data_IF_621584208021
#
_entry.id   IF_621584208021
#
_cell.length_a   1.000
_cell.length_b   1.000
_cell.length_c   1.000
_cell.angle_alpha   90.00
_cell.angle_beta   90.00
_cell.angle_gamma   90.00
#
_symmetry.space_group_name_H-M   'P 1'
#
loop_
_entity.id
_entity.type
_entity.pdbx_description
1 polymer ?
#
# COMPACT_ATOMS: atom_id res chain seq x y z
N UNK A 1 23.88 -1.46 -10.72
CA UNK A 1 23.30 -0.37 -11.50
C UNK A 1 21.45 -0.38 -11.89
N UNK A 2 20.84 0.00 -11.16
CA UNK A 2 18.89 -0.27 -12.02
C UNK A 2 19.13 0.52 -13.11
N UNK A 3 18.52 0.03 -14.34
CA UNK A 3 18.59 0.12 -15.67
C UNK A 3 17.33 1.63 -15.87
N UNK A 4 16.72 0.93 -15.05
CA UNK A 4 14.82 1.41 -14.87
C UNK A 4 15.44 3.25 -14.74
N UNK A 5 14.23 3.60 -15.59
CA UNK A 5 14.60 5.49 -15.63
C UNK A 5 13.43 5.24 -13.87
N UNK A 6 14.03 6.22 -12.97
CA UNK A 6 13.55 6.60 -12.26
C UNK A 6 13.34 8.09 -11.67
N UNK A 7 12.50 8.36 -11.61
CA UNK A 7 12.17 10.06 -11.18
C UNK A 7 11.35 10.22 -9.80
N UNK A 8 11.76 10.86 -8.65
CA UNK A 8 11.55 11.20 -7.33
C UNK A 8 11.03 12.39 -7.32
N UNK A 9 9.98 12.68 -6.76
CA UNK A 9 8.52 13.99 -6.88
C UNK A 9 8.35 14.36 -5.79
N UNK A 10 8.66 15.70 -5.01
CA UNK A 10 8.68 16.15 -3.97
C UNK A 10 8.94 15.94 -2.30
N UNK A 11 9.98 15.20 -3.24
CA UNK A 11 11.16 14.66 -1.93
C UNK A 11 12.49 14.66 -2.63
N UNK A 12 13.61 14.28 -1.76
CA UNK A 12 14.70 14.24 -2.02
C UNK A 12 15.30 12.76 -1.96
N UNK A 13 15.94 11.76 -2.90
CA UNK A 13 16.75 10.96 -2.77
C UNK A 13 17.87 10.81 -3.13
N UNK A 14 18.57 10.61 -2.61
CA UNK A 14 20.59 10.45 -3.44
C UNK A 14 20.49 9.76 -4.34
N UNK A 15 20.84 10.32 -5.48
CA UNK A 15 21.47 9.13 -6.88
C UNK A 15 20.43 8.86 -7.88
N UNK A 16 19.06 9.36 -7.27
CA UNK A 16 17.93 9.88 -8.32
C UNK A 16 17.86 10.76 -8.73
N UNK A 17 17.61 11.84 -10.18
CA UNK A 17 17.07 12.51 -10.44
C UNK A 17 15.59 13.19 -10.00
N UNK A 18 15.27 14.49 -9.32
CA UNK A 18 14.07 15.18 -8.51
C UNK A 18 13.45 15.77 -9.90
N UNK A 19 12.00 15.34 -9.87
CA UNK A 19 11.21 16.55 -11.09
C UNK A 19 10.89 17.74 -9.51
N UNK A 20 11.15 18.76 -10.82
CA UNK A 20 10.87 20.42 -10.01
C UNK A 20 9.72 20.52 -10.53
N UNK A 21 8.90 21.48 -9.38
CA UNK A 21 7.18 21.74 -9.95
C UNK A 21 6.49 21.08 -8.89
N UNK A 22 5.24 21.38 -8.78
CA UNK A 22 4.53 20.89 -8.12
C UNK A 22 3.63 20.15 -8.96
N UNK A 23 3.36 18.29 -8.52
CA UNK A 23 2.70 17.64 -9.49
C UNK A 23 1.58 17.66 -9.78
N UNK A 24 0.75 17.60 -10.71
CA UNK A 24 -0.68 18.39 -11.11
C UNK A 24 -1.36 16.86 -11.42
N UNK A 25 -0.38 16.00 -12.47
CA UNK A 25 -1.23 14.89 -12.70
C UNK A 25 0.43 13.84 -12.60
N UNK A 26 -0.56 11.77 -12.54
CA UNK A 26 0.37 11.27 -13.21
C UNK A 26 -0.29 9.96 -13.78
N UNK A 27 0.15 9.77 -14.46
CA UNK A 27 -0.65 8.68 -15.78
C UNK A 27 0.03 7.52 -15.58
N UNK A 28 -0.45 6.01 -16.07
CA UNK A 28 0.12 5.21 -15.90
C UNK A 28 -0.17 4.27 -17.56
N UNK A 29 0.47 4.51 -18.33
CA UNK A 29 0.73 3.65 -19.93
C UNK A 29 0.57 2.50 -19.73
N UNK A 30 -0.21 1.44 -19.73
CA UNK A 30 -0.22 -0.03 -19.58
C UNK A 30 0.77 -0.98 -20.80
N UNK A 31 0.62 0.12 -21.91
CA UNK A 31 1.55 -0.69 -22.89
C UNK A 31 3.34 -0.89 -22.98
N UNK A 32 3.60 0.40 -22.10
CA UNK A 32 5.12 1.16 -22.15
C UNK A 32 5.29 0.65 -20.51
N UNK A 33 4.41 0.28 -20.00
CA UNK A 33 4.93 -0.19 -18.23
C UNK A 33 5.54 1.67 -17.96
N UNK A 34 5.09 2.77 -18.08
CA UNK A 34 5.79 3.68 -17.81
C UNK A 34 4.62 4.95 -17.45
N UNK A 35 5.08 5.93 -16.26
CA UNK A 35 4.34 6.85 -15.97
C UNK A 35 4.47 8.32 -17.40
N UNK A 36 3.44 8.79 -17.22
CA UNK A 36 3.22 10.34 -17.87
C UNK A 36 3.14 11.14 -16.59
N UNK A 37 3.92 12.01 -16.35
CA UNK A 37 3.46 13.25 -15.21
C UNK A 37 3.63 14.65 -15.75
N UNK A 38 3.04 15.28 -15.63
CA UNK A 38 2.63 16.93 -15.65
C UNK A 38 2.68 17.48 -13.85
N UNK A 39 3.15 18.89 -14.62
CA UNK A 39 3.52 19.53 -13.41
C UNK A 39 2.92 20.76 -13.53
N UNK A 40 2.44 21.68 -12.61
CA UNK A 40 1.59 22.68 -12.49
C UNK A 40 2.24 23.92 -13.86
N UNK A 41 3.64 23.76 -14.30
CA UNK A 41 4.14 24.25 -14.99
C UNK A 41 4.14 24.02 -16.64
N UNK A 42 3.28 23.40 -16.62
CA UNK A 42 2.79 22.75 -17.34
C UNK A 42 4.39 21.87 -18.17
N UNK A 43 4.98 21.20 -17.65
CA UNK A 43 6.28 20.22 -18.37
C UNK A 43 5.75 19.03 -17.96
N UNK A 44 6.05 18.12 -19.21
CA UNK A 44 5.42 16.78 -19.43
C UNK A 44 7.23 15.77 -18.86
N UNK A 45 7.20 15.29 -18.14
CA UNK A 45 8.18 13.81 -17.75
C UNK A 45 7.82 12.77 -17.89
N UNK A 46 8.24 11.75 -19.37
CA UNK A 46 8.02 10.26 -18.96
C UNK A 46 9.03 9.63 -17.93
N UNK A 47 8.54 8.82 -17.27
CA UNK A 47 9.51 7.68 -16.37
C UNK A 47 8.93 6.34 -15.76
N UNK A 48 9.49 5.16 -15.60
CA UNK A 48 9.45 3.70 -15.58
C UNK A 48 8.66 4.10 -14.17
N UNK A 49 9.86 4.39 -13.23
CA UNK A 49 9.12 4.70 -11.82
C UNK A 49 9.31 6.04 -11.32
N UNK A 50 8.35 6.22 -10.43
CA UNK A 50 8.05 7.22 -9.87
C UNK A 50 8.23 6.94 -7.62
N UNK A 51 8.95 7.59 -7.65
CA UNK A 51 8.31 7.64 -6.32
C UNK A 51 8.38 8.86 -5.65
N UNK A 52 7.17 8.88 -5.14
CA UNK A 52 6.59 10.32 -4.82
C UNK A 52 6.66 10.48 -3.15
N UNK A 53 7.26 11.52 -2.17
CA UNK A 53 6.61 11.72 -1.29
C UNK A 53 5.44 11.30 -1.03
N UNK A 54 4.79 10.87 0.41
CA UNK A 54 3.59 10.42 0.76
C UNK A 54 2.55 11.10 0.91
N UNK A 55 1.45 11.96 0.32
CA UNK A 55 0.75 12.90 0.98
C UNK A 55 0.14 12.85 1.67
N UNK A 56 0.06 11.90 2.82
CA UNK A 56 -0.54 11.58 4.05
C UNK A 56 -0.01 12.58 4.82
N UNK A 57 -1.03 13.05 5.78
CA UNK A 57 -0.99 14.40 6.67
C UNK A 57 -1.23 13.88 7.91
N UNK A 58 -0.30 13.84 9.16
CA UNK A 58 -0.46 13.44 10.26
C UNK A 58 -2.35 14.43 10.92
N UNK A 59 -3.10 12.59 11.01
CA UNK A 59 -4.26 13.05 11.14
C UNK A 59 -4.50 13.73 12.74
N UNK A 60 -4.96 14.89 13.19
CA UNK A 60 -5.20 15.20 14.66
C UNK A 60 -6.92 15.24 14.82
N UNK A 61 -7.44 14.59 15.61
CA UNK A 61 -8.94 14.54 16.02
C UNK A 61 -8.95 15.90 16.09
N UNK A 62 -10.47 16.60 15.42
CA UNK A 62 -11.21 17.30 16.74
C UNK A 62 -11.98 17.15 17.52
N UNK A 63 -11.10 17.00 19.15
CA UNK A 63 -11.55 17.18 20.55
C UNK A 63 -12.26 17.80 21.72
N UNK A 64 -13.64 18.08 21.63
CA UNK A 64 -13.95 18.72 22.63
C UNK A 64 -12.88 19.76 23.42
N UNK A 65 -12.58 20.79 23.82
CA UNK A 65 -11.86 21.55 24.56
C UNK A 65 -9.91 21.40 24.02
N UNK A 66 -9.69 20.58 22.54
CA UNK A 66 -8.46 20.70 22.49
C UNK A 66 -7.44 22.21 22.08
N UNK A 67 -8.10 22.77 22.09
CA UNK A 67 -7.50 24.16 22.40
C UNK A 67 -7.29 24.86 23.70
N UNK A 68 -7.70 24.70 24.54
CA UNK A 68 -7.79 24.77 25.89
C UNK A 68 -6.16 24.35 26.69
N UNK A 69 -6.08 23.07 25.94
CA UNK A 69 -4.95 22.25 26.60
C UNK A 69 -3.41 23.17 26.24
N UNK A 70 -2.95 23.15 28.00
CA UNK A 70 -1.71 23.98 28.11
C UNK A 70 -0.61 23.38 27.78
N UNK A 71 -0.99 21.79 27.78
CA UNK A 71 0.60 21.31 27.87
C UNK A 71 0.91 20.99 26.85
N UNK A 72 2.01 20.24 26.41
CA UNK A 72 2.41 20.09 24.59
C UNK A 72 1.59 18.60 23.62
N UNK A 73 1.48 19.20 22.45
CA UNK A 73 0.63 18.70 22.41
C UNK A 73 1.32 18.40 20.88
N UNK A 74 0.97 16.51 19.94
CA UNK A 74 1.68 16.52 19.03
C UNK A 74 1.05 15.39 18.26
N UNK A 75 1.60 14.90 17.20
CA UNK A 75 1.20 13.85 16.41
C UNK A 75 2.16 12.76 16.44
N UNK A 76 2.22 11.67 16.71
CA UNK A 76 3.66 10.78 17.33
C UNK A 76 4.85 10.72 15.46
N UNK A 77 4.33 10.76 14.72
CA UNK A 77 5.21 10.96 13.85
C UNK A 77 5.86 11.92 13.41
N UNK A 78 5.29 13.35 13.51
CA UNK A 78 6.14 14.61 14.06
C UNK A 78 6.29 15.19 15.29
N UNK A 79 7.05 14.42 16.41
CA UNK A 79 7.29 14.54 17.93
C UNK A 79 8.34 16.07 17.62
N UNK A 80 7.84 17.30 18.14
CA UNK A 80 8.37 18.51 18.56
C UNK A 80 10.11 18.40 18.49
N UNK A 81 11.05 19.04 18.15
CA UNK A 81 12.30 19.26 18.58
C UNK A 81 12.48 19.55 19.63
N UNK A 82 13.61 18.20 19.87
CA UNK A 82 14.02 17.93 21.65
C UNK A 82 13.48 17.76 22.31
N UNK A 83 11.61 17.08 22.10
CA UNK A 83 10.80 16.15 23.35
C UNK A 83 11.57 15.57 24.31
N UNK A 84 11.58 15.96 25.13
CA UNK A 84 12.31 15.07 26.46
C UNK A 84 11.03 14.45 27.52
N UNK A 85 10.56 13.13 27.28
CA UNK A 85 9.59 12.72 28.31
C UNK A 85 9.70 12.77 29.86
N UNK A 86 11.61 12.98 29.78
CA UNK A 86 11.80 12.74 31.55
C UNK A 86 10.61 13.25 32.53
N UNK A 87 9.99 12.26 33.25
CA UNK A 87 9.49 12.59 34.28
C UNK A 87 8.29 13.57 33.55
N UNK A 88 7.58 13.76 32.73
CA UNK A 88 6.12 13.74 32.53
C UNK A 88 5.20 13.09 32.34
N UNK A 89 3.97 13.29 32.46
CA UNK A 89 2.68 12.49 32.58
C UNK A 89 2.34 12.87 31.15
N UNK A 90 2.45 11.32 30.60
CA UNK A 90 1.89 11.66 29.02
C UNK A 90 0.67 10.50 28.93
N UNK A 91 0.08 10.98 28.49
CA UNK A 91 -0.91 10.58 27.43
C UNK A 91 -0.87 10.44 25.67
N UNK A 92 -1.65 8.95 25.27
CA UNK A 92 -1.18 8.67 23.83
C UNK A 92 -2.61 8.45 23.52
N UNK A 93 -3.09 9.09 22.35
CA UNK A 93 -4.59 8.80 22.09
C UNK A 93 -4.11 8.19 20.64
N UNK A 94 -4.86 6.81 20.57
CA UNK A 94 -4.56 6.01 19.45
C UNK A 94 -3.51 5.19 19.50
N UNK A 95 -2.92 3.91 18.55
CA UNK A 95 -2.06 3.00 18.83
C UNK A 95 -1.60 2.88 17.37
N UNK A 96 -1.57 3.69 16.66
CA UNK A 96 -0.64 3.69 15.14
C UNK A 96 0.85 2.53 15.44
N UNK A 97 1.20 2.74 14.17
CA UNK A 97 2.54 2.35 14.25
C UNK A 97 3.77 3.22 14.85
N UNK A 98 3.50 4.70 14.44
CA UNK A 98 3.92 5.24 14.75
C UNK A 98 4.29 5.61 15.94
N UNK A 99 2.67 5.52 17.01
CA UNK A 99 2.77 5.46 18.09
C UNK A 99 3.41 4.24 18.73
N UNK A 100 3.40 3.06 18.40
CA UNK A 100 4.21 1.63 19.22
C UNK A 100 5.39 2.59 19.08
N UNK A 101 6.20 2.66 17.81
CA UNK A 101 7.65 3.34 17.83
C UNK A 101 8.08 4.25 18.83
N UNK A 102 7.56 5.26 18.78
CA UNK A 102 7.56 6.13 19.78
C UNK A 102 7.09 6.15 21.41
N UNK A 103 6.42 4.99 21.78
CA UNK A 103 6.45 4.64 22.84
C UNK A 103 7.72 3.65 23.41
N UNK A 104 7.84 3.25 22.11
CA UNK A 104 8.84 1.83 22.64
C UNK A 104 10.47 3.10 23.13
N UNK A 105 10.58 3.86 22.42
CA UNK A 105 11.54 4.79 22.55
C UNK A 105 11.70 5.33 24.15
N UNK A 106 9.88 6.22 24.87
CA UNK A 106 10.16 7.17 25.80
C UNK A 106 9.65 5.87 26.91
N UNK A 107 8.87 4.58 27.07
CA UNK A 107 8.90 3.56 27.96
C UNK A 107 10.47 3.87 29.09
N UNK A 108 9.67 4.05 30.30
CA UNK A 108 10.81 4.24 30.90
C UNK A 108 11.81 5.06 31.63
N UNK A 109 11.55 6.33 30.58
CA UNK A 109 11.57 8.02 30.96
C UNK A 109 10.47 8.67 31.38
N UNK A 110 9.22 8.57 31.01
CA UNK A 110 8.40 9.10 31.49
C UNK A 110 7.58 8.37 32.95
N UNK A 111 7.61 9.65 33.87
CA UNK A 111 6.68 9.51 35.02
C UNK A 111 5.64 8.93 35.09
N UNK A 112 4.87 8.69 34.04
CA UNK A 112 3.34 8.20 33.61
C UNK A 112 3.41 7.96 32.02
N UNK A 113 2.53 7.22 31.39
CA UNK A 113 2.34 6.66 30.15
C UNK A 113 1.21 5.94 30.19
N UNK A 114 -0.35 6.72 29.65
CA UNK A 114 -1.23 5.75 29.77
C UNK A 114 -1.93 5.82 27.92
N UNK A 115 -2.12 5.28 27.22
CA UNK A 115 -2.95 4.84 26.22
C UNK A 115 -4.21 4.39 26.38
N UNK A 116 -5.03 5.58 25.35
CA UNK A 116 -6.26 6.23 25.24
C UNK A 116 -6.53 5.25 23.75
N UNK A 117 -7.41 3.77 24.07
CA UNK A 117 -7.71 3.67 22.59
C UNK A 117 -8.92 4.57 22.02
N UNK A 118 -8.12 4.80 20.90
CA UNK A 118 -9.34 5.94 19.98
C UNK A 118 -8.64 4.75 18.57
N UNK A 119 -10.14 5.11 17.97
CA UNK A 119 -10.13 3.95 16.68
C UNK A 119 -9.62 5.13 15.27
N UNK A 120 -8.76 5.16 14.99
CA UNK A 120 -8.27 5.91 13.67
C UNK A 120 -9.72 5.95 12.95
N UNK A 121 -9.50 7.17 12.56
CA UNK A 121 -10.60 7.28 11.59
C UNK A 121 -10.23 6.99 10.05
N UNK A 122 -10.41 6.21 9.68
CA UNK A 122 -10.09 5.03 8.16
C UNK A 122 -9.29 3.62 8.80
N UNK A 123 -9.43 3.34 8.98
CA UNK A 123 -9.28 1.42 8.93
C UNK A 123 -10.93 1.06 8.53
N UNK A 124 -10.92 0.16 8.00
CA UNK A 124 -11.96 -0.42 7.71
C UNK A 124 -11.32 -2.15 8.12
N UNK A 125 -11.86 -2.78 8.60
CA UNK A 125 -11.91 -4.02 9.31
C UNK A 125 -11.21 -4.13 10.68
N UNK A 126 -11.71 -4.68 11.64
CA UNK A 126 -11.58 -4.56 13.26
C UNK A 126 -10.67 -5.91 13.12
N UNK A 127 -9.50 -6.32 13.96
CA UNK A 127 -9.86 -7.56 14.90
C UNK A 127 -8.91 -7.54 15.83
N UNK A 128 -9.18 -7.50 17.18
CA UNK A 128 -8.45 -7.70 18.47
C UNK A 128 -6.65 -8.13 18.25
N UNK A 129 -6.03 -7.10 18.62
CA UNK A 129 -4.60 -7.60 19.38
C UNK A 129 -4.75 -8.78 20.12
N UNK A 130 -4.25 -9.86 20.02
CA UNK A 130 -3.34 -10.66 21.54
C UNK A 130 -2.12 -10.00 22.00
N UNK A 131 -2.64 -9.40 23.48
CA UNK A 131 -1.35 -8.54 24.19
C UNK A 131 -0.33 -9.78 24.67
N UNK A 132 0.70 -9.06 24.45
CA UNK A 132 2.14 -9.42 24.44
C UNK A 132 2.59 -8.59 25.84
N UNK A 133 2.69 -9.08 27.10
CA UNK A 133 3.12 -8.87 28.04
C UNK A 133 4.48 -7.72 28.05
N UNK A 134 4.39 -6.73 28.27
CA UNK A 134 5.36 -5.62 28.67
C UNK A 134 5.18 -4.68 29.12
N UNK A 135 5.98 -3.85 29.44
CA UNK A 135 5.98 -3.18 31.09
C UNK A 135 4.74 -1.97 31.62
N UNK A 136 4.87 -1.40 32.89
CA UNK A 136 3.34 -1.17 33.33
C UNK A 136 2.99 0.18 32.67
N UNK A 137 1.96 0.22 30.95
CA UNK A 137 1.55 0.86 30.60
C UNK A 137 0.36 0.91 31.03
N UNK A 138 -0.42 1.98 31.50
CA UNK A 138 -1.95 1.94 31.59
C UNK A 138 -2.53 1.78 30.13
N UNK A 139 -3.54 0.80 29.94
CA UNK A 139 -4.63 1.14 28.91
C UNK A 139 -5.24 1.22 29.36
N UNK A 140 -6.43 2.41 28.68
CA UNK A 140 -7.84 2.98 28.98
C UNK A 140 -8.61 2.64 27.87
N UNK A 141 -9.58 2.12 27.67
CA UNK A 141 -10.48 1.71 26.81
C UNK A 141 -12.01 2.64 27.11
N UNK A 142 -12.04 3.62 28.08
CA UNK A 142 -13.09 4.64 28.56
C UNK A 142 -13.10 5.10 27.36
N UNK A 143 -14.29 6.01 26.66
CA UNK A 143 -14.24 6.79 25.30
C UNK A 143 -13.82 8.74 26.11
N UNK A 144 -12.93 8.78 25.29
CA UNK A 144 -12.74 10.69 25.44
C UNK A 144 -13.49 11.50 25.64
N UNK A 145 -14.01 11.95 26.62
CA UNK A 145 -15.16 13.28 26.53
C UNK A 145 -14.89 14.66 25.99
N UNK A 146 -13.90 14.96 26.35
CA UNK A 146 -12.92 16.58 26.03
C UNK A 146 -11.74 16.47 26.15
N UNK A 147 -10.95 17.19 26.11
CA UNK A 147 -9.29 17.92 26.47
C UNK A 147 -9.86 18.97 27.51
N UNK A 148 -9.36 18.96 28.61
CA UNK A 148 -9.45 20.07 29.32
C UNK A 148 -8.03 21.07 29.33
N UNK A 149 -7.80 22.20 30.20
CA UNK A 149 -6.71 22.70 30.63
C UNK A 149 -5.10 21.94 30.64
N UNK A 150 -5.52 20.91 31.38
CA UNK A 150 -4.75 20.04 32.23
C UNK A 150 -4.67 19.15 31.96
N UNK A 151 -5.31 18.09 31.09
CA UNK A 151 -5.23 16.74 30.88
C UNK A 151 -6.58 16.41 29.70
N UNK A 152 -6.97 15.09 30.08
CA UNK A 152 -7.89 14.36 29.19
C UNK A 152 -9.33 13.82 30.32
N UNK A 153 -10.57 14.32 29.84
CA UNK A 153 -11.85 13.90 30.52
C UNK A 153 -12.04 12.55 30.09
N UNK A 154 -12.52 11.75 30.63
CA UNK A 154 -13.45 10.86 30.15
C UNK A 154 -15.14 10.48 30.00
N UNK A 155 -15.68 9.97 29.42
CA UNK A 155 -17.02 9.98 29.74
C UNK A 155 -17.15 9.49 30.82
N UNK A 156 -16.62 8.42 32.07
CA UNK A 156 -17.36 8.58 33.06
C UNK A 156 -17.21 9.47 34.14
N UNK A 157 -16.34 10.62 33.87
CA UNK A 157 -15.82 11.61 34.34
C UNK A 157 -14.67 12.07 35.19
N UNK A 158 -14.11 11.29 34.67
CA UNK A 158 -12.66 10.46 35.66
C UNK A 158 -11.78 12.06 34.66
N UNK A 159 -10.94 12.87 35.27
CA UNK A 159 -9.80 13.49 34.91
C UNK A 159 -8.41 12.64 34.85
N UNK A 160 -7.88 12.79 33.94
CA UNK A 160 -6.54 12.63 33.98
C UNK A 160 -5.65 13.41 33.38
N UNK A 161 -5.33 14.01 34.66
CA UNK A 161 -3.84 14.48 34.22
C UNK A 161 -2.69 14.34 33.51
N UNK A 162 -2.08 15.21 32.53
CA UNK A 162 -1.34 14.86 31.85
C UNK A 162 -0.64 16.05 31.37
N UNK A 163 1.15 16.13 31.42
CA UNK A 163 1.55 17.76 30.68
C UNK A 163 1.48 17.05 28.97
N UNK A 164 1.60 16.02 28.54
CA UNK A 164 2.01 15.76 27.01
C UNK A 164 0.90 14.92 26.80
N UNK A 165 -0.25 15.19 25.20
CA UNK A 165 -0.62 14.27 24.56
C UNK A 165 -0.01 14.44 23.36
N UNK A 166 -0.37 12.82 22.85
CA UNK A 166 0.46 12.53 21.63
C UNK A 166 -0.35 11.48 20.54
N UNK A 167 -0.79 12.32 19.62
CA UNK A 167 -1.61 11.63 18.62
C UNK A 167 -1.31 10.53 18.06
N UNK A 168 -1.09 9.15 17.90
CA UNK A 168 -1.53 7.97 17.46
C UNK A 168 -2.54 7.59 16.74
N UNK A 169 -2.89 8.80 16.27
CA UNK A 169 -4.41 8.71 15.45
C UNK A 169 -4.50 8.17 13.96
N UNK A 170 -2.83 8.14 13.42
CA UNK A 170 -2.98 8.21 12.05
C UNK A 170 -2.65 8.61 11.08
N UNK A 171 -3.05 9.01 9.38
CA UNK A 171 -2.83 9.88 8.55
C UNK A 171 -4.17 10.31 8.17
N UNK A 172 -4.53 11.68 7.47
CA UNK A 172 -5.56 11.62 6.59
C UNK A 172 -4.78 12.39 5.02
N UNK A 173 -5.95 11.63 4.08
CA UNK A 173 -5.58 11.91 2.95
C UNK A 173 -6.07 13.58 2.47
N UNK A 174 -5.04 14.36 1.96
CA UNK A 174 -5.78 16.30 1.58
C UNK A 174 -6.46 15.93 0.96
N UNK A 175 -7.66 17.00 0.79
CA UNK A 175 -8.43 17.08 -0.12
C UNK A 175 -7.96 17.44 -1.69
N UNK A 176 -6.88 18.19 -1.65
CA UNK A 176 -6.50 18.50 -3.02
C UNK A 176 -4.82 17.18 -3.35
N UNK A 177 -5.04 16.64 -4.16
CA UNK A 177 -3.72 15.59 -4.43
C UNK A 177 -4.26 15.75 -6.35
N UNK A 178 -2.85 15.48 -6.64
CA UNK A 178 -2.42 15.34 -8.13
C UNK A 178 -3.44 14.17 -8.57
N UNK A 179 -3.74 14.42 -9.59
CA UNK A 179 -4.60 13.34 -10.65
C UNK A 179 -3.74 12.49 -10.91
N UNK A 180 -3.90 10.93 -9.96
CA UNK A 180 -2.91 9.91 -9.67
C UNK A 180 -4.31 8.92 -10.50
N UNK A 181 -3.53 8.10 -12.11
CA UNK A 181 -4.60 6.80 -12.29
C UNK A 181 -2.94 6.35 -13.03
N UNK A 182 -3.62 5.37 -12.55
CA UNK A 182 -2.83 3.83 -13.01
C UNK A 182 -3.32 2.88 -13.69
N UNK A 183 -2.86 1.64 -13.52
CA UNK A 183 -3.21 0.57 -14.83
C UNK A 183 -4.99 0.49 -15.01
N UNK A 184 -5.42 0.05 -16.32
CA UNK A 184 -6.54 0.16 -16.25
C UNK A 184 -7.39 1.16 -15.97
N UNK A 185 -6.55 2.42 -15.88
CA UNK A 185 -7.54 4.02 -15.44
C UNK A 185 -8.15 3.72 -14.15
N UNK A 186 -7.50 3.06 -13.15
CA UNK A 186 -8.00 2.98 -11.68
C UNK A 186 -7.14 4.53 -11.16
N UNK A 187 -8.51 5.34 -10.61
CA UNK A 187 -7.95 6.39 -9.48
C UNK A 187 -7.41 6.20 -8.34
N UNK A 188 -7.04 6.67 -7.80
CA UNK A 188 -6.39 7.07 -6.35
C UNK A 188 -7.79 6.80 -5.84
N UNK A 189 -8.40 7.49 -5.63
CA UNK A 189 -9.51 7.60 -5.14
C UNK A 189 -10.47 6.23 -4.47
N UNK A 190 -10.35 6.04 -6.60
CA UNK A 190 -11.05 4.04 -6.25
C UNK A 190 -10.30 3.13 -6.14
N UNK A 191 -8.64 3.05 -5.66
CA UNK A 191 -8.36 2.19 -4.94
C UNK A 191 -8.37 2.49 -3.48
N UNK A 192 -8.40 3.80 -3.12
CA UNK A 192 -8.73 3.96 -1.87
C UNK A 192 -9.91 4.16 -1.31
N UNK A 193 -10.89 3.56 -1.99
CA UNK A 193 -12.03 3.19 -1.28
C UNK A 193 -12.70 3.07 -0.05
N UNK A 194 -12.17 2.16 0.46
CA UNK A 194 -12.17 1.43 2.07
C UNK A 194 -10.79 1.62 3.08
N UNK A 195 -10.34 3.17 2.35
CA UNK A 195 -8.86 3.27 3.24
C UNK A 195 -7.95 3.11 2.81
N UNK A 196 -6.51 4.12 3.04
CA UNK A 196 -5.50 3.95 2.35
C UNK A 196 -4.45 3.60 3.04
N UNK A 197 -4.49 2.50 2.68
CA UNK A 197 -3.36 1.63 3.95
C UNK A 197 -1.99 1.00 2.47
N UNK A 198 -1.17 1.77 2.02
CA UNK A 198 -0.22 1.00 1.46
C UNK A 198 0.42 -0.07 1.77
N UNK A 199 1.03 -1.27 0.79
CA UNK A 199 1.71 -1.94 1.49
C UNK A 199 3.00 -1.79 1.72
N UNK A 200 3.36 -2.09 3.34
CA UNK A 200 4.73 -1.15 3.87
C UNK A 200 4.98 -0.14 4.16
N UNK A 201 3.46 0.49 3.73
CA UNK A 201 3.77 1.79 3.22
C UNK A 201 4.56 2.77 2.02
N UNK A 202 4.46 1.68 1.40
CA UNK A 202 5.08 2.31 0.42
C UNK A 202 4.38 2.34 -1.27
N UNK A 203 3.82 0.54 -1.58
CA UNK A 203 3.31 0.50 -2.74
C UNK A 203 1.53 0.04 -2.38
N UNK A 204 0.75 1.15 -3.69
CA UNK A 204 -0.40 0.94 -3.80
C UNK A 204 -0.88 -0.76 -5.16
N UNK A 205 -1.65 -1.59 -4.93
CA UNK A 205 -2.00 -2.14 -6.17
C UNK A 205 -3.09 -1.61 -6.79
N UNK A 206 -2.79 -1.21 -8.13
CA UNK A 206 -3.24 -0.66 -9.56
C UNK A 206 -2.65 -0.02 -9.70
N UNK A 207 -1.26 0.64 -8.94
CA UNK A 207 -0.49 1.51 -9.12
C UNK A 207 1.24 0.80 -9.39
N UNK A 208 1.08 0.59 -10.43
CA UNK A 208 2.81 0.30 -10.69
C UNK A 208 3.72 0.97 -11.14
N UNK A 209 5.12 0.25 -10.40
CA UNK A 209 5.83 1.22 -10.64
C UNK A 209 6.09 2.72 -9.73
N UNK A 210 4.92 2.91 -9.16
CA UNK A 210 4.79 4.10 -8.73
C UNK A 210 4.99 4.07 -6.77
N UNK A 211 5.63 4.31 -6.08
CA UNK A 211 6.09 4.12 -4.64
C UNK A 211 5.87 5.56 -3.93
N UNK A 212 5.30 5.53 -2.33
CA UNK A 212 5.33 6.54 -1.80
C UNK A 212 6.32 6.33 -1.00
N UNK A 213 7.06 7.49 -0.16
CA UNK A 213 8.21 7.93 0.51
C UNK A 213 7.66 8.57 1.40
N UNK A 214 7.70 8.16 3.46
CA UNK A 214 7.37 9.07 4.27
C UNK A 214 8.64 8.81 5.64
N UNK A 215 9.55 8.34 5.31
CA UNK A 215 10.62 8.12 5.69
C UNK A 215 11.70 7.03 5.40
N UNK A 216 12.89 6.85 6.18
CA UNK A 216 14.01 6.02 6.11
C UNK A 216 13.62 4.54 5.85
N UNK A 217 12.38 3.78 6.52
CA UNK A 217 12.07 2.83 6.90
C UNK A 217 11.07 2.68 5.39
N UNK A 218 10.43 3.46 4.77
CA UNK A 218 9.85 3.31 3.39
C UNK A 218 11.13 3.79 2.28
N UNK A 219 12.11 4.22 2.35
CA UNK A 219 13.14 4.28 1.89
C UNK A 219 13.76 2.95 1.66
N UNK A 220 13.90 2.34 2.58
CA UNK A 220 14.78 0.71 2.78
C UNK A 220 13.94 -0.61 2.09
N UNK A 221 12.59 -0.16 2.10
CA UNK A 221 11.37 -0.76 1.56
C UNK A 221 11.83 -0.75 -0.14
N UNK A 222 11.47 0.55 -0.54
CA UNK A 222 11.33 1.42 -2.02
C UNK A 222 12.58 0.22 -2.67
N UNK A 223 14.21 0.77 -2.08
CA UNK A 223 15.24 0.34 -2.71
C UNK A 223 15.31 -1.36 -2.86
N UNK A 224 14.68 -1.93 -2.03
CA UNK A 224 14.33 -3.62 -2.21
C UNK A 224 13.32 -3.80 -3.20
N UNK A 225 11.83 -2.78 -3.59
CA UNK A 225 11.50 -2.99 -4.69
C UNK A 225 12.31 -2.80 -6.33
N UNK A 226 12.94 -1.49 -6.05
CA UNK A 226 13.73 -1.27 -7.03
C UNK A 226 14.95 -2.36 -7.21
N UNK A 227 16.02 -3.49 -6.66
CA UNK A 227 16.23 -4.37 -6.46
C UNK A 227 15.10 -5.40 -7.28
N UNK A 228 14.20 -5.89 -6.65
CA UNK A 228 13.36 -6.71 -7.68
C UNK A 228 13.15 -6.90 -9.11
N UNK A 229 13.42 -5.13 -9.23
CA UNK A 229 12.80 -4.84 -10.62
C UNK A 229 13.91 -4.74 -11.82
N UNK A 230 15.01 -5.50 -11.31
CA UNK A 230 16.23 -5.35 -11.82
C UNK A 230 15.95 -6.15 -13.15
N UNK A 231 16.32 -5.25 -14.25
CA UNK A 231 16.20 -5.85 -15.39
C UNK A 231 14.71 -6.09 -15.78
N UNK A 232 13.60 -5.68 -15.14
CA UNK A 232 12.09 -5.83 -15.14
C UNK A 232 11.40 -4.32 -15.75
N UNK A 233 10.63 -4.39 -16.26
CA UNK A 233 10.05 -3.39 -16.66
C UNK A 233 8.56 -2.75 -15.46
N UNK A 234 7.91 -3.86 -15.18
CA UNK A 234 6.76 -3.57 -13.85
C UNK A 234 7.17 -4.54 -12.78
N UNK A 235 6.83 -3.56 -12.11
CA UNK A 235 6.44 -3.98 -10.20
C UNK A 235 5.34 -3.69 -9.82
N UNK A 236 4.65 -4.16 -9.25
CA UNK A 236 3.54 -4.36 -8.83
C UNK A 236 2.81 -5.11 -7.63
N UNK A 237 2.72 -4.50 -6.28
CA UNK A 237 1.70 -5.30 -5.22
C UNK A 237 1.00 -6.10 -5.72
N UNK A 238 1.21 -7.39 -5.11
CA UNK A 238 -0.24 -8.15 -5.36
C UNK A 238 -1.31 -7.56 -4.73
N UNK A 239 -2.49 -8.00 -4.68
CA UNK A 239 -4.07 -7.20 -4.14
C UNK A 239 -3.94 -8.33 -2.70
N UNK A 240 -4.42 -10.17 -2.73
CA UNK A 240 -4.25 -10.48 -2.10
C UNK A 240 -2.90 -10.18 -0.80
N UNK A 241 -1.65 -9.88 -1.38
CA UNK A 241 -0.24 -9.08 -0.17
C UNK A 241 -0.99 -7.89 0.17
N UNK A 242 -1.06 -7.01 -0.43
CA UNK A 242 -1.49 -5.55 0.04
C UNK A 242 -2.42 -5.98 1.45
N UNK A 243 -4.20 -6.53 0.83
CA UNK A 243 -5.32 -7.28 1.60
C UNK A 243 -4.28 -7.86 2.79
N UNK A 244 -3.93 -9.10 2.77
CA UNK A 244 -3.43 -9.42 3.84
C UNK A 244 -2.53 -8.78 5.01
N UNK A 245 -1.70 -7.84 3.86
CA UNK A 245 -0.52 -7.31 5.26
C UNK A 245 -1.42 -6.20 5.74
N UNK A 246 -2.51 -5.15 5.05
CA UNK A 246 -3.54 -4.50 6.07
C UNK A 246 -4.00 -5.23 7.44
N UNK A 247 -4.60 -6.36 7.18
CA UNK A 247 -5.78 -6.80 8.20
C UNK A 247 -4.47 -7.73 9.22
N UNK A 248 -3.09 -7.78 8.56
CA UNK A 248 -2.49 -8.22 9.84
C UNK A 248 -1.30 -7.44 10.59
N UNK A 249 -0.79 -6.15 10.00
CA UNK A 249 -0.01 -5.45 10.46
C UNK A 249 -0.14 -5.21 11.67
N UNK A 250 -1.11 -5.00 12.58
CA UNK A 250 -1.29 -4.63 14.17
C UNK A 250 -0.97 -5.96 14.50
N UNK A 251 -1.17 -7.11 14.29
CA UNK A 251 -0.60 -8.00 14.57
C UNK A 251 1.10 -8.39 15.07
N UNK A 252 1.35 -8.37 13.94
CA UNK A 252 2.64 -8.43 13.48
C UNK A 252 3.56 -7.82 12.88
N UNK A 253 5.19 -7.29 13.20
CA UNK A 253 5.82 -6.47 12.37
C UNK A 253 6.24 -7.50 10.83
N UNK A 254 6.47 -6.66 10.02
CA UNK A 254 6.42 -7.59 8.79
C UNK A 254 7.74 -8.09 8.80
N UNK A 255 8.09 -9.50 7.97
CA UNK A 255 9.54 -9.80 7.79
C UNK A 255 10.06 -9.21 6.33
N UNK A 256 11.41 -8.91 6.41
CA UNK A 256 11.59 -8.72 5.29
C UNK A 256 11.21 -9.66 3.54
N UNK A 257 11.38 -11.12 4.15
CA UNK A 257 11.80 -12.10 2.98
C UNK A 257 10.48 -11.85 2.14
N UNK A 258 9.32 -11.42 2.96
CA UNK A 258 8.13 -10.95 2.21
C UNK A 258 7.89 -10.47 0.70
N UNK A 259 8.91 -9.33 0.49
CA UNK A 259 8.54 -8.46 0.14
C UNK A 259 8.55 -9.24 -2.03
N UNK A 260 9.47 -9.86 -1.87
CA UNK A 260 9.70 -10.70 -3.42
C UNK A 260 8.47 -11.69 -3.47
N UNK A 261 7.62 -12.04 -2.67
CA UNK A 261 6.51 -12.79 -2.64
C UNK A 261 4.80 -12.13 -2.52
N UNK A 262 5.70 -10.69 -2.25
CA UNK A 262 4.09 -9.92 -2.54
C UNK A 262 4.05 -9.03 -3.41
N UNK A 263 5.16 -8.89 -4.64
CA UNK A 263 5.11 -8.29 -5.77
C UNK A 263 5.14 -9.20 -6.77
N UNK A 264 4.34 -8.62 -8.05
CA UNK A 264 4.45 -9.39 -9.13
C UNK A 264 5.77 -8.54 -10.26
N UNK A 265 6.34 -8.98 -10.51
CA UNK A 265 7.39 -7.91 -11.36
C UNK A 265 7.24 -8.99 -12.74
N UNK A 266 7.44 -7.76 -14.06
CA UNK A 266 7.54 -8.34 -15.57
C UNK A 266 8.39 -7.43 -16.59
N UNK A 267 8.61 -7.64 -17.05
CA UNK A 267 9.00 -7.37 -18.54
C UNK A 267 7.78 -7.02 -19.86
N UNK A 268 8.10 -5.79 -20.42
CA UNK A 268 6.98 -5.46 -21.62
C UNK A 268 8.02 -6.63 -22.74
N UNK A 269 7.87 -7.45 -23.00
CA UNK A 269 8.67 -8.20 -24.00
C UNK A 269 7.88 -8.15 -25.38
N UNK A 270 8.37 -7.91 -26.60
CA UNK A 270 7.42 -7.73 -27.95
C UNK A 270 6.88 -8.99 -28.28
N UNK A 271 7.36 -9.82 -27.55
CA UNK A 271 7.24 -11.50 -28.49
C UNK A 271 6.62 -12.81 -27.54
N UNK A 272 6.25 -12.34 -26.38
CA UNK A 272 5.58 -13.60 -25.74
C UNK A 272 4.09 -12.94 -24.68
N UNK A 273 3.38 -11.78 -25.76
CA UNK A 273 2.31 -11.65 -24.81
C UNK A 273 0.72 -11.81 -26.13
N UNK A 274 -0.43 -12.54 -25.78
CA UNK A 274 -1.35 -12.32 -26.31
C UNK A 274 -2.03 -11.54 -25.86
N UNK A 275 -2.57 -10.79 -27.09
CA UNK A 275 -3.71 -9.67 -26.51
C UNK A 275 -4.81 -10.04 -27.93
N UNK A 276 -5.90 -10.88 -27.47
CA UNK A 276 -6.87 -10.77 -28.27
C UNK A 276 -8.39 -11.99 -28.10
N UNK A 277 -9.30 -11.95 -29.17
CA UNK A 277 -9.69 -13.42 -28.51
C UNK A 277 -9.47 -14.79 -28.08
N UNK A 278 -10.17 -15.56 -27.36
CA UNK A 278 -9.72 -16.43 -27.07
C UNK A 278 -10.92 -17.18 -26.40
N UNK A 279 -11.28 -18.78 -26.42
CA UNK A 279 -12.44 -19.60 -26.09
C UNK A 279 -11.93 -20.34 -24.39
N UNK A 280 -12.45 -19.67 -23.73
CA UNK A 280 -12.42 -19.72 -22.24
C UNK A 280 -13.51 -21.29 -22.32
N UNK A 281 -12.93 -22.61 -21.57
CA UNK A 281 -13.73 -24.01 -21.60
C UNK A 281 -13.43 -24.12 -20.23
N UNK A 282 -14.77 -24.55 -19.24
CA UNK A 282 -14.89 -24.35 -18.12
C UNK A 282 -15.99 -25.96 -18.17
N UNK A 283 -15.56 -26.83 -17.22
CA UNK A 283 -16.18 -28.77 -17.76
C UNK A 283 -16.29 -28.63 -18.95
N UNK A 284 -18.06 -29.12 -19.92
CA UNK A 284 -18.25 -28.76 -21.08
C UNK A 284 -18.44 -27.44 -21.60
N UNK A 285 -18.59 -26.36 -21.08
CA UNK A 285 -18.85 -24.85 -21.45
C UNK A 285 -17.89 -24.03 -22.18
N UNK A 286 -17.79 -24.17 -23.58
CA UNK A 286 -16.72 -23.22 -24.29
C UNK A 286 -17.25 -21.84 -24.11
N UNK A 287 -17.07 -20.50 -24.31
CA UNK A 287 -17.32 -19.57 -24.14
C UNK A 287 -16.31 -18.40 -25.25
N UNK A 288 -16.57 -17.46 -25.53
CA UNK A 288 -15.64 -16.48 -25.94
C UNK A 288 -15.41 -15.30 -25.07
N UNK A 289 -14.13 -15.04 -24.94
CA UNK A 289 -13.38 -14.37 -24.13
C UNK A 289 -12.84 -13.17 -24.84
N UNK A 290 -12.05 -12.27 -24.29
CA UNK A 290 -10.91 -11.33 -24.38
C UNK A 290 -9.94 -11.80 -23.27
N UNK A 291 -8.12 -11.75 -23.57
CA UNK A 291 -7.64 -12.48 -22.47
C UNK A 291 -6.41 -11.75 -23.12
N UNK A 292 -5.38 -11.42 -21.69
CA UNK A 292 -4.22 -10.51 -22.29
C UNK A 292 -3.04 -11.47 -21.41
N UNK A 293 -2.70 -12.21 -22.12
CA UNK A 293 -1.24 -13.15 -21.31
C UNK A 293 0.16 -13.05 -21.72
N UNK A 294 0.77 -13.24 -20.66
CA UNK A 294 1.95 -13.26 -21.19
C UNK A 294 2.85 -15.04 -20.32
N UNK A 295 4.17 -14.90 -21.21
CA UNK A 295 4.73 -16.02 -20.57
C UNK A 295 6.18 -16.08 -20.15
N UNK A 296 6.97 -16.64 -19.77
CA UNK A 296 8.02 -16.42 -19.52
C UNK A 296 8.46 -18.46 -19.14
N UNK A 297 10.08 -18.84 -19.57
CA UNK A 297 10.94 -19.66 -18.83
C UNK A 297 11.19 -19.18 -17.36
N UNK A 298 10.66 -20.27 -16.42
CA UNK A 298 10.61 -20.14 -15.01
C UNK A 298 12.44 -20.86 -14.92
N UNK A 299 13.39 -20.11 -14.27
CA UNK A 299 14.76 -20.50 -14.78
C UNK A 299 14.97 -21.60 -13.11
N UNK A 300 13.75 -22.14 -12.12
CA UNK A 300 14.28 -22.81 -11.00
C UNK A 300 13.74 -24.16 -11.76
N UNK A 301 12.72 -24.04 -12.87
CA UNK A 301 11.91 -25.89 -12.53
C UNK A 301 12.26 -25.62 -14.47
N UNK A 302 12.53 -24.51 -15.46
CA UNK A 302 13.08 -25.06 -16.56
C UNK A 302 11.74 -24.73 -17.53
N UNK A 303 10.47 -24.91 -16.67
CA UNK A 303 9.00 -24.96 -17.46
C UNK A 303 8.66 -23.67 -17.82
N UNK A 304 7.89 -23.47 -19.17
CA UNK A 304 7.29 -22.58 -19.13
C UNK A 304 6.10 -21.90 -18.64
N UNK A 305 5.93 -21.02 -17.67
CA UNK A 305 4.91 -20.28 -16.91
C UNK A 305 4.35 -19.35 -17.90
N UNK A 306 2.78 -19.31 -18.09
CA UNK A 306 1.92 -18.16 -18.49
C UNK A 306 1.38 -17.83 -17.45
N UNK A 307 0.80 -16.51 -17.71
CA UNK A 307 -0.47 -16.32 -16.47
C UNK A 307 -1.16 -14.71 -17.10
N UNK A 308 -2.32 -14.27 -17.15
CA UNK A 308 -2.86 -13.57 -17.78
C UNK A 308 -3.90 -13.01 -16.97
N UNK A 309 -4.78 -12.22 -17.95
CA UNK A 309 -6.12 -11.49 -17.06
C UNK A 309 -7.22 -12.18 -18.59
N UNK A 310 -8.13 -12.33 -18.00
CA UNK A 310 -9.89 -12.95 -18.57
C UNK A 310 -10.82 -11.69 -18.77
N UNK A 311 -10.83 -11.06 -19.77
CA UNK A 311 -12.08 -10.15 -19.58
C UNK A 311 -13.57 -10.55 -19.93
N UNK A 312 -14.29 -9.50 -19.46
CA UNK A 312 -15.80 -9.95 -19.70
C UNK A 312 -16.19 -11.55 -19.36
N UNK A 313 -15.82 -12.00 -18.23
CA UNK A 313 -15.90 -13.61 -18.19
C UNK A 313 -17.53 -14.05 -18.28
N UNK A 314 -17.63 -15.43 -18.43
CA UNK A 314 -18.86 -16.07 -18.34
C UNK A 314 -19.45 -16.11 -16.83
N UNK A 315 -20.58 -15.91 -16.49
CA UNK A 315 -20.85 -15.82 -14.70
C UNK A 315 -19.99 -16.75 -14.23
N UNK A 316 -19.61 -15.70 -13.06
CA UNK A 316 -19.27 -16.46 -11.89
C UNK A 316 -17.84 -17.32 -11.94
N UNK A 317 -16.66 -17.25 -12.33
CA UNK A 317 -15.74 -18.32 -12.22
C UNK A 317 -14.99 -18.60 -11.14
N UNK A 318 -15.20 -19.13 -10.32
CA UNK A 318 -14.48 -19.03 -8.53
C UNK A 318 -12.90 -19.47 -8.82
N UNK A 319 -12.18 -18.82 -8.31
CA UNK A 319 -11.07 -19.22 -7.81
C UNK A 319 -10.67 -20.43 -7.76
N UNK A 320 -9.38 -20.89 -8.30
CA UNK A 320 -8.85 -22.48 -7.94
C UNK A 320 -9.49 -22.96 -8.72
N UNK A 321 -10.78 -22.39 -9.55
CA UNK A 321 -11.26 -23.76 -10.97
C UNK A 321 -9.96 -23.67 -12.17
N UNK A 322 -9.95 -25.12 -12.57
CA UNK A 322 -9.52 -25.63 -13.54
C UNK A 322 -10.15 -25.28 -14.71
N UNK A 323 -9.35 -25.14 -15.80
CA UNK A 323 -10.26 -24.23 -17.07
C UNK A 323 -9.36 -24.51 -18.35
N UNK A 324 -9.62 -24.93 -19.69
CA UNK A 324 -8.78 -24.95 -20.56
C UNK A 324 -9.27 -23.96 -21.47
N UNK A 325 -7.93 -22.94 -21.90
CA UNK A 325 -7.91 -21.79 -22.75
C UNK A 325 -7.62 -21.78 -24.54
N UNK A 326 -8.33 -21.58 -25.04
CA UNK A 326 -7.56 -22.12 -26.36
C UNK A 326 -7.57 -20.27 -27.77
N UNK A 327 -6.29 -20.52 -28.39
CA UNK A 327 -6.55 -19.31 -28.90
C UNK A 327 -6.09 -19.80 -30.34
N UNK A 328 -7.15 -19.92 -31.53
CA UNK A 328 -6.82 -20.52 -32.47
C UNK A 328 -6.78 -22.16 -32.91
N UNK A 329 -5.78 -22.94 -33.01
CA UNK A 329 -5.47 -24.18 -32.74
C UNK A 329 -5.01 -24.85 -31.53
N UNK A 330 -4.61 -23.49 -30.66
CA UNK A 330 -3.92 -24.06 -29.66
C UNK A 330 -4.43 -24.07 -28.30
N UNK A 331 -4.21 -24.97 -27.15
CA UNK A 331 -5.00 -25.17 -26.28
C UNK A 331 -3.91 -25.61 -24.94
N UNK A 332 -4.33 -24.70 -24.31
CA UNK A 332 -3.34 -25.12 -22.54
C UNK A 332 -4.73 -25.32 -21.36
N UNK A 333 -3.97 -25.91 -20.81
CA UNK A 333 -4.64 -26.09 -19.33
C UNK A 333 -4.43 -25.30 -18.50
N UNK A 334 -4.85 -24.27 -17.54
CA UNK A 334 -5.15 -23.25 -16.71
C UNK A 334 -5.56 -23.39 -15.14
N UNK A 335 -5.61 -22.09 -13.97
CA UNK A 335 -6.66 -22.22 -13.44
C UNK A 335 -6.83 -20.86 -13.33
N UNK A 336 -7.93 -20.66 -13.02
CA UNK A 336 -8.19 -19.31 -12.57
C UNK A 336 -7.66 -18.93 -10.72
N UNK A 337 -7.00 -17.83 -10.62
CA UNK A 337 -5.83 -17.84 -9.62
C UNK A 337 -6.51 -16.30 -8.86
N UNK A 338 -7.09 -15.38 -9.29
CA UNK A 338 -7.88 -14.71 -8.78
C UNK A 338 -8.99 -13.48 -9.50
N UNK A 339 -9.93 -13.61 -8.59
CA UNK A 339 -11.10 -12.38 -9.03
C UNK A 339 -11.09 -10.86 -8.82
N UNK A 340 -10.51 -10.20 -10.06
CA UNK A 340 -10.21 -8.39 -9.79
C UNK A 340 -11.28 -7.79 -9.33
N UNK A 341 -10.98 -6.82 -8.34
CA UNK A 341 -12.78 -5.85 -8.53
C UNK A 341 -13.17 -4.84 -9.28
N UNK A 342 -12.48 -4.90 -10.66
CA UNK A 342 -12.78 -4.54 -11.89
C UNK A 342 -13.94 -5.91 -12.58
N UNK A 343 -13.93 -7.04 -12.08
CA UNK A 343 -14.75 -7.98 -12.32
C UNK A 343 -14.18 -9.26 -13.79
N UNK A 344 -12.44 -8.83 -13.84
CA UNK A 344 -12.11 -9.57 -14.73
C UNK A 344 -11.30 -10.57 -13.62
N UNK A 345 -10.74 -11.71 -14.88
CA UNK A 345 -10.40 -12.64 -13.71
C UNK A 345 -8.74 -13.18 -13.96
N UNK A 346 -8.02 -13.45 -13.08
CA UNK A 346 -6.62 -13.56 -13.31
C UNK A 346 -6.59 -15.36 -13.29
N UNK A 347 -5.58 -15.54 -14.39
CA UNK A 347 -5.44 -16.74 -15.39
C UNK A 347 -3.79 -17.52 -15.23
N UNK A 348 -3.62 -18.60 -14.63
CA UNK A 348 -2.29 -18.96 -15.26
C UNK A 348 -2.49 -20.07 -15.40
N UNK A 349 -1.15 -20.82 -16.08
CA UNK A 349 -0.83 -21.86 -16.06
C UNK A 349 0.62 -22.48 -16.86
N UNK A 350 1.11 -23.65 -16.62
CA UNK A 350 2.30 -24.29 -16.94
C UNK A 350 2.19 -25.10 -18.08
N UNK A 351 3.51 -25.36 -18.99
CA UNK A 351 3.91 -25.86 -20.29
C UNK A 351 3.42 -25.16 -21.07
N UNK A 352 3.26 -25.74 -22.47
CA UNK A 352 2.98 -25.02 -23.79
C UNK A 352 2.43 -23.87 -23.71
N UNK A 353 2.06 -22.78 -24.19
CA UNK A 353 1.27 -21.04 -24.37
C UNK A 353 0.27 -22.05 -25.04
N UNK A 354 -1.34 -21.34 -24.52
CA UNK A 354 -2.23 -21.36 -26.09
C UNK A 354 -1.68 -20.46 -26.84
N UNK A 355 -0.84 -20.14 -27.23
CA UNK A 355 -0.52 -18.42 -28.20
C UNK A 355 1.04 -19.07 -28.74
N UNK A 356 1.13 -18.95 -30.23
CA UNK A 356 1.96 -18.93 -30.49
C UNK A 356 3.40 -17.83 -30.25
N UNK A 357 4.30 -18.55 -29.69
CA UNK A 357 5.85 -17.64 -29.86
C UNK A 357 6.39 -17.10 -31.33
N UNK A 358 5.45 -15.95 -32.07
CA UNK A 358 6.24 -15.45 -32.87
C UNK A 358 7.77 -15.13 -33.08
#
# INVERSE_FOLDING_TARGET
>A
MITADVVVVGAHIAGFPTLDGELTSAVFDDDADAWTLTTRGGDECRSQIVIARSPLVPWIPDLPGRNEFRGLAFHAAAPGPGFDPTGKRIAVIGADAEAGRLIERITGRAAKLEVFAYAPRRVVGTTRRRRRRRPRISVTSEPIDSLTASGIRTRSGVHHEVDVIIYGTGFAVPDQLPALVGAGGITLPQAWRDGMEPYLGVAVHGFPNYFFVSGPDSERYVAACLQLMDGQSRIEVRRSSQQTFNERVYLHSPKPGAIASAFDVSNPRPDGTYRGAATLTVADTSRAVRVHLIGHVDPIDGQYHWQGTVFDPPDLLKPGRAVTLAIGNCSASARITEETPQGTHSIAGVGAPPFASQ
#
